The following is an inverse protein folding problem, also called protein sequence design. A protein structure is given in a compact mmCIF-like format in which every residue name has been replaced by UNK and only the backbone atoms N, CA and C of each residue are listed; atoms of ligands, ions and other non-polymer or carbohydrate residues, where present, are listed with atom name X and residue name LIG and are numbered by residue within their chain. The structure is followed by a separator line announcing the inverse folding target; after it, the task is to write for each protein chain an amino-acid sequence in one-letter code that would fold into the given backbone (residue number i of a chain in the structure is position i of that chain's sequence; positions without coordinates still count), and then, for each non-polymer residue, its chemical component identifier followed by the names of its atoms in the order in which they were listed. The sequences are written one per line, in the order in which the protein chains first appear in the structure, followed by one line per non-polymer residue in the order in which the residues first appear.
data_IF_905950897202
#
_entry.id   IF_905950897202
#
_cell.length_a   1.000
_cell.length_b   1.000
_cell.length_c   1.000
_cell.angle_alpha   90.00
_cell.angle_beta   90.00
_cell.angle_gamma   90.00
#
_symmetry.space_group_name_H-M   'P 1'
#
loop_
_entity.id
_entity.type
_entity.pdbx_description
1 polymer ?
#
# COMPACT_ATOMS: atom_id res chain seq x y z
N UNK A 1 -17.54 1.03 17.36
CA UNK A 1 -18.86 1.13 16.87
C UNK A 1 -18.94 -0.01 15.96
N UNK A 2 -20.24 -0.60 15.94
CA UNK A 2 -20.46 -1.96 15.88
C UNK A 2 -20.40 -2.07 14.59
N UNK A 3 -20.09 -2.93 13.36
CA UNK A 3 -20.43 -2.94 12.28
C UNK A 3 -21.93 -3.43 11.90
N UNK A 4 -22.78 -2.90 11.06
CA UNK A 4 -24.06 -3.57 10.83
C UNK A 4 -24.07 -3.77 9.22
N UNK A 5 -23.75 -5.06 9.35
CA UNK A 5 -24.20 -5.65 8.12
C UNK A 5 -25.57 -6.47 7.48
N UNK A 6 -26.41 -5.87 6.93
CA UNK A 6 -27.93 -6.33 6.37
C UNK A 6 -27.78 -7.41 5.67
N UNK A 7 -26.84 -7.88 4.63
CA UNK A 7 -26.69 -9.17 4.09
C UNK A 7 -26.51 -10.49 4.96
N UNK A 8 -27.34 -11.51 5.45
CA UNK A 8 -27.12 -12.31 6.34
C UNK A 8 -26.08 -13.12 5.81
N UNK A 9 -25.56 -13.65 4.48
CA UNK A 9 -25.12 -14.44 4.16
C UNK A 9 -23.39 -13.42 4.24
N UNK A 10 -23.33 -12.02 4.04
CA UNK A 10 -21.84 -10.88 4.26
C UNK A 10 -21.91 -11.35 6.31
N UNK A 11 -22.78 -11.88 6.72
CA UNK A 11 -22.64 -11.23 7.92
C UNK A 11 -22.17 -13.10 8.69
N UNK A 12 -22.48 -14.08 8.18
CA UNK A 12 -22.03 -15.21 8.42
C UNK A 12 -20.37 -15.41 7.85
N UNK A 13 -19.80 -14.86 6.67
CA UNK A 13 -18.62 -14.52 6.30
C UNK A 13 -17.52 -13.68 7.33
N UNK A 14 -18.30 -12.32 7.83
CA UNK A 14 -17.75 -11.76 8.83
C UNK A 14 -17.47 -12.48 10.35
N UNK A 15 -18.87 -13.06 10.61
CA UNK A 15 -18.32 -13.76 11.59
C UNK A 15 -17.36 -15.46 11.53
N UNK A 16 -17.23 -16.01 10.19
CA UNK A 16 -16.69 -17.24 10.03
C UNK A 16 -14.48 -16.36 10.10
N UNK A 17 -14.99 -15.45 9.21
CA UNK A 17 -13.50 -14.97 9.41
C UNK A 17 -13.15 -14.40 10.48
N UNK A 18 -13.71 -13.83 11.53
CA UNK A 18 -13.83 -13.59 13.28
C UNK A 18 -13.40 -14.22 13.61
N UNK A 19 -14.00 -15.83 13.66
CA UNK A 19 -13.54 -17.20 14.38
C UNK A 19 -12.36 -17.70 13.65
N UNK A 20 -11.87 -17.66 12.65
CA UNK A 20 -11.05 -18.13 11.87
C UNK A 20 -9.54 -17.14 12.59
N UNK A 21 -9.61 -16.01 12.64
CA UNK A 21 -9.00 -15.00 12.90
C UNK A 21 -8.63 -14.62 14.49
N UNK A 22 -9.01 -15.60 15.10
CA UNK A 22 -9.57 -15.30 16.42
C UNK A 22 -9.78 -13.46 16.89
N UNK A 23 -10.06 -12.48 15.84
CA UNK A 23 -10.41 -11.31 16.15
C UNK A 23 -11.49 -11.24 16.95
N UNK A 24 -11.50 -10.08 17.95
CA UNK A 24 -12.12 -9.86 19.09
C UNK A 24 -13.37 -9.40 18.57
N UNK A 25 -13.44 -7.93 17.70
CA UNK A 25 -14.62 -8.12 16.69
C UNK A 25 -14.96 -8.23 15.40
N UNK A 26 -16.30 -8.29 14.72
CA UNK A 26 -17.18 -8.44 13.54
C UNK A 26 -15.87 -7.47 12.97
N UNK A 27 -15.90 -5.74 13.54
CA UNK A 27 -15.48 -5.01 13.15
C UNK A 27 -14.03 -5.08 12.70
N UNK A 28 -13.05 -5.33 13.38
CA UNK A 28 -11.78 -5.82 13.24
C UNK A 28 -11.46 -6.87 12.84
N UNK A 29 -12.19 -7.98 12.58
CA UNK A 29 -11.93 -8.49 11.55
C UNK A 29 -12.10 -8.68 10.09
N UNK A 30 -13.22 -7.62 9.91
CA UNK A 30 -13.62 -7.36 8.54
C UNK A 30 -12.52 -6.56 8.03
N UNK A 31 -11.96 -5.56 9.25
CA UNK A 31 -10.93 -3.87 8.58
C UNK A 31 -9.31 -5.01 8.23
N UNK A 32 -9.26 -6.12 8.91
CA UNK A 32 -7.95 -6.73 8.29
C UNK A 32 -8.09 -7.69 7.47
N UNK A 33 -9.26 -8.47 7.06
CA UNK A 33 -9.71 -8.55 5.95
C UNK A 33 -9.58 -7.86 4.57
N UNK A 34 -9.89 -6.81 4.79
CA UNK A 34 -10.34 -5.82 3.44
C UNK A 34 -8.77 -5.22 3.50
N UNK A 35 -7.97 -4.79 4.57
CA UNK A 35 -6.93 -4.03 4.64
C UNK A 35 -6.02 -5.13 3.88
N UNK A 36 -5.67 -6.76 3.80
CA UNK A 36 -5.19 -7.23 3.38
C UNK A 36 -5.24 -7.61 1.53
N UNK A 37 -6.66 -7.62 1.63
CA UNK A 37 -7.37 -7.98 0.60
C UNK A 37 -6.73 -6.46 -0.72
N UNK A 38 -6.76 -4.99 0.43
CA UNK A 38 -6.81 -3.94 -0.48
C UNK A 38 -4.87 -4.21 -0.66
N UNK A 39 -4.08 -4.57 0.03
CA UNK A 39 -2.76 -4.72 0.27
C UNK A 39 -2.41 -5.67 -1.25
N UNK A 40 -3.07 -6.81 -0.80
CA UNK A 40 -2.76 -7.72 -2.28
C UNK A 40 -3.29 -7.23 -3.93
N UNK A 41 -4.64 -6.91 -3.66
CA UNK A 41 -5.09 -5.50 -5.38
C UNK A 41 -3.51 -4.69 -5.65
N UNK A 42 -3.51 -4.03 -5.04
CA UNK A 42 -2.31 -3.25 -4.73
C UNK A 42 -1.27 -3.83 -5.38
N UNK A 43 -0.56 -4.96 -4.60
CA UNK A 43 0.57 -5.71 -5.44
C UNK A 43 0.30 -6.18 -6.64
N UNK A 44 -0.40 -6.41 -7.40
CA UNK A 44 -1.07 -6.87 -8.24
C UNK A 44 -1.04 -5.59 -9.45
N UNK A 45 -1.55 -4.81 -8.92
CA UNK A 45 -1.64 -3.71 -10.43
C UNK A 45 0.26 -3.28 -10.47
N UNK A 46 -0.20 -3.03 -12.04
CA UNK A 46 1.31 -2.98 -12.77
C UNK A 46 2.21 -2.08 -12.15
N UNK A 47 3.36 -2.09 -12.67
CA UNK A 47 4.66 -1.78 -11.79
C UNK A 47 4.32 -0.17 -12.15
N UNK A 48 3.75 0.31 -13.22
CA UNK A 48 3.62 1.65 -14.24
C UNK A 48 2.82 2.46 -12.81
N UNK A 49 1.19 1.74 -12.72
CA UNK A 49 0.38 2.06 -11.46
C UNK A 49 0.94 2.31 -9.82
N UNK A 50 1.57 1.14 -9.78
CA UNK A 50 2.11 1.33 -8.53
C UNK A 50 3.47 2.90 -8.02
N UNK A 51 4.11 2.97 -9.44
CA UNK A 51 4.71 4.40 -9.49
C UNK A 51 4.33 5.69 -9.98
N UNK A 52 3.17 5.73 -9.90
CA UNK A 52 2.28 6.53 -10.90
C UNK A 52 2.65 7.46 -10.15
N UNK A 53 2.44 8.09 -8.61
CA UNK A 53 2.27 8.79 -7.35
C UNK A 53 4.31 9.35 -7.70
N UNK A 54 5.01 8.49 -7.35
CA UNK A 54 6.16 8.73 -7.81
C UNK A 54 6.77 9.31 -8.38
N UNK A 55 6.50 8.62 -10.01
CA UNK A 55 6.84 9.51 -10.74
C UNK A 55 6.14 10.99 -11.11
N UNK A 56 5.00 11.48 -10.92
CA UNK A 56 3.66 12.63 -11.19
C UNK A 56 4.80 13.53 -9.67
N UNK A 57 5.54 12.77 -8.77
CA UNK A 57 5.79 13.71 -8.28
C UNK A 57 7.47 14.16 -8.30
N UNK A 58 7.86 13.31 -9.52
CA UNK A 58 9.41 13.47 -9.99
C UNK A 58 8.94 14.50 -11.26
N UNK A 59 7.93 14.41 -11.68
CA UNK A 59 7.31 14.88 -12.68
C UNK A 59 7.35 16.68 -12.25
N UNK A 60 6.78 16.54 -10.95
CA UNK A 60 6.55 17.73 -10.24
C UNK A 60 7.78 18.92 -10.06
N UNK A 61 8.66 18.03 -9.73
CA UNK A 61 9.98 18.73 -9.29
C UNK A 61 10.89 19.22 -10.50
N UNK A 62 10.36 19.27 -11.81
CA UNK A 62 10.91 19.55 -12.80
C UNK A 62 11.70 18.69 -13.64
N UNK A 63 12.43 19.11 -14.89
CA UNK A 63 13.38 17.99 -15.75
C UNK A 63 14.64 18.16 -14.75
N UNK A 64 15.54 16.58 -15.03
CA UNK A 64 16.64 16.52 -14.07
C UNK A 64 17.47 17.80 -15.08
N UNK A 65 18.26 18.34 -14.79
CA UNK A 65 19.59 19.39 -15.16
C UNK A 65 20.59 18.08 -15.70
N UNK A 66 20.88 18.29 -16.70
CA UNK A 66 21.74 17.04 -17.97
C UNK A 66 23.31 17.63 -17.83
N UNK A 67 23.32 18.34 -16.74
CA UNK A 67 24.93 19.00 -16.82
C UNK A 67 25.53 18.53 -14.88
N UNK A 68 24.88 17.89 -14.79
CA UNK A 68 24.85 17.13 -13.35
C UNK A 68 25.46 15.90 -13.36
N UNK A 69 27.20 15.67 -13.02
CA UNK A 69 27.30 14.52 -12.93
C UNK A 69 27.26 13.81 -11.66
N UNK A 70 25.83 13.26 -11.97
CA UNK A 70 25.52 12.11 -11.31
C UNK A 70 26.15 10.97 -10.10
N UNK A 71 27.55 10.53 -11.14
CA UNK A 71 28.06 9.17 -10.37
C UNK A 71 29.57 10.66 -9.72
N UNK A 72 30.07 11.49 -10.59
CA UNK A 72 30.96 12.52 -9.16
C UNK A 72 30.22 12.99 -8.31
N UNK A 73 29.14 13.64 -7.93
CA UNK A 73 28.25 13.71 -6.84
C UNK A 73 28.17 13.02 -5.84
N UNK A 74 27.67 11.31 -6.27
CA UNK A 74 27.50 10.11 -5.61
C UNK A 74 28.58 9.72 -4.61
N UNK A 75 29.95 9.36 -5.58
CA UNK A 75 31.09 8.79 -5.68
C UNK A 75 31.49 9.60 -4.14
N UNK A 76 31.51 11.35 -3.88
CA UNK A 76 32.03 12.18 -3.06
C UNK A 76 31.60 11.89 -1.84
N UNK A 77 30.11 11.79 -1.88
CA UNK A 77 29.10 10.95 -0.70
C UNK A 77 30.02 9.51 0.24
N UNK A 78 30.65 8.88 -0.40
CA UNK A 78 30.53 7.24 0.14
C UNK A 78 32.29 7.51 0.45
N UNK A 79 33.20 8.11 -0.53
CA UNK A 79 35.06 8.26 -0.77
C UNK A 79 35.25 9.10 1.06
N UNK A 80 34.60 9.37 2.29
CA UNK A 80 35.10 9.61 3.24
C UNK A 80 35.07 8.61 4.02
N UNK A 81 35.81 7.41 3.26
CA UNK A 81 36.14 6.07 4.37
C UNK A 81 37.85 5.58 4.45
#
# INVERSE_FOLDING_TARGET
MALFIRDPAVDALAEEVRRLTRAKTKTEAVRNALEKQLAQARRALPVRDRLARALALADAMGPSDPSVDMKAWTDAMWDDR
#
